data_IF_495004946868
#
_entry.id   IF_495004946868
#
_cell.length_a   1.000
_cell.length_b   1.000
_cell.length_c   1.000
_cell.angle_alpha   90.00
_cell.angle_beta   90.00
_cell.angle_gamma   90.00
#
_symmetry.space_group_name_H-M   'P 1'
#
loop_
_entity.id
_entity.type
_entity.pdbx_description
1 polymer ?
#
# COMPACT_ATOMS: atom_id res chain seq x y z
N UNK A 1 6.32 12.69 31.92
CA UNK A 1 5.36 12.69 31.45
C UNK A 1 4.55 12.96 30.16
N UNK A 2 5.66 13.07 29.37
CA UNK A 2 4.95 13.23 27.41
C UNK A 2 4.94 12.08 26.95
N UNK A 3 5.91 10.75 27.62
CA UNK A 3 6.14 9.50 26.84
C UNK A 3 5.03 8.43 27.49
N UNK A 4 4.43 8.70 28.42
CA UNK A 4 3.19 7.85 28.87
C UNK A 4 1.64 8.88 27.76
N UNK A 5 1.97 9.88 27.78
CA UNK A 5 0.82 10.52 27.03
C UNK A 5 0.91 10.17 25.66
N UNK A 6 1.79 10.35 24.86
CA UNK A 6 2.46 9.39 23.42
C UNK A 6 2.02 7.79 23.60
N UNK A 7 2.30 7.20 24.37
CA UNK A 7 2.06 5.64 24.10
C UNK A 7 0.47 5.56 24.26
N UNK A 8 -0.19 5.87 25.37
CA UNK A 8 -1.89 6.37 25.05
C UNK A 8 -2.61 6.70 24.30
N UNK A 9 -1.93 7.46 23.65
CA UNK A 9 -2.82 8.23 22.03
C UNK A 9 -2.01 7.23 21.02
N UNK A 10 -1.15 6.46 20.73
CA UNK A 10 -0.67 5.67 20.17
C UNK A 10 -1.07 4.63 20.11
N UNK A 11 -1.80 3.68 21.25
CA UNK A 11 -2.54 2.69 21.35
C UNK A 11 -4.05 2.95 21.28
N UNK A 12 -4.58 4.56 21.65
CA UNK A 12 -6.00 4.45 21.53
C UNK A 12 -6.62 4.88 19.88
N UNK A 13 -5.87 5.67 19.00
CA UNK A 13 -6.22 5.71 17.90
C UNK A 13 -6.28 4.05 17.05
N UNK A 14 -5.64 3.18 17.36
CA UNK A 14 -5.85 1.94 16.77
C UNK A 14 -7.02 1.15 16.91
N UNK A 15 -6.93 1.26 18.24
CA UNK A 15 -8.67 0.66 18.56
C UNK A 15 -10.02 1.55 18.75
N UNK A 16 -9.85 2.75 18.66
CA UNK A 16 -10.62 3.49 18.01
C UNK A 16 -11.12 3.87 16.58
N UNK A 17 -10.24 3.41 15.47
CA UNK A 17 -10.11 2.73 14.32
C UNK A 17 -10.47 1.54 13.80
N UNK A 18 -10.13 0.54 15.04
CA UNK A 18 -10.87 -0.78 14.82
C UNK A 18 -12.51 -0.85 15.07
N UNK A 19 -12.67 0.29 16.69
CA UNK A 19 -14.00 -0.24 16.79
C UNK A 19 -15.17 1.19 15.55
N UNK A 20 -14.58 1.95 15.03
CA UNK A 20 -15.21 2.14 13.87
C UNK A 20 -15.20 1.67 12.97
N UNK A 21 -14.19 0.32 12.33
CA UNK A 21 -14.65 -0.17 11.46
C UNK A 21 -15.47 -1.49 11.27
N UNK A 22 -15.53 -1.82 12.78
CA UNK A 22 -16.40 -2.47 13.46
C UNK A 22 -18.08 -2.49 13.74
N UNK A 23 -18.06 -1.03 13.76
CA UNK A 23 -19.06 -0.55 14.23
C UNK A 23 -20.22 0.15 12.52
N UNK A 24 -19.48 0.56 11.56
CA UNK A 24 -20.08 1.14 10.05
C UNK A 24 -20.60 0.01 9.84
N UNK A 25 -20.09 -1.43 9.28
CA UNK A 25 -20.99 -2.09 8.69
C UNK A 25 -22.25 -2.67 9.30
N UNK A 26 -22.57 -2.36 10.71
CA UNK A 26 -24.12 -2.30 11.04
C UNK A 26 -24.94 -1.15 11.12
N UNK A 27 -24.66 0.06 10.63
CA UNK A 27 -25.44 0.75 10.27
C UNK A 27 -25.21 0.73 8.41
N UNK A 28 -27.40 0.31 8.59
CA UNK A 28 -27.71 -0.37 7.48
C UNK A 28 -28.03 1.24 6.26
N UNK A 29 -27.34 2.21 6.28
CA UNK A 29 -27.20 3.54 5.33
C UNK A 29 -25.83 3.54 4.92
N UNK A 30 -24.85 3.93 5.68
CA UNK A 30 -23.62 3.78 5.64
C UNK A 30 -22.88 2.48 5.45
N UNK A 31 -22.68 1.73 5.81
CA UNK A 31 -22.11 0.46 5.47
C UNK A 31 -22.39 -0.15 4.00
N UNK A 32 -23.87 0.48 3.35
CA UNK A 32 -23.36 -0.08 2.14
C UNK A 32 -22.71 1.00 0.87
N UNK A 33 -23.07 2.13 1.45
CA UNK A 33 -22.45 3.09 0.20
C UNK A 33 -20.80 3.46 0.36
N UNK A 34 -20.51 3.24 1.27
CA UNK A 34 -18.84 3.36 1.87
C UNK A 34 -18.09 2.44 2.58
N UNK A 35 -16.85 2.01 2.00
CA UNK A 35 -16.45 0.99 2.91
C UNK A 35 -15.66 1.51 4.19
N UNK A 36 -15.94 0.67 5.07
CA UNK A 36 -15.68 0.71 6.62
C UNK A 36 -14.05 1.29 6.85
N UNK A 37 -13.36 1.11 6.02
CA UNK A 37 -11.88 1.61 6.14
C UNK A 37 -11.93 3.44 5.68
N UNK A 38 -12.49 3.45 4.84
CA UNK A 38 -12.41 4.68 4.42
C UNK A 38 -12.90 5.93 4.77
N UNK A 39 -14.06 5.35 5.97
CA UNK A 39 -14.96 6.21 7.06
C UNK A 39 -14.24 6.49 8.39
N UNK A 40 -13.58 5.42 8.72
CA UNK A 40 -12.39 5.12 10.04
C UNK A 40 -11.65 6.44 9.89
N UNK A 41 -10.83 6.63 8.28
CA UNK A 41 -9.86 6.92 8.00
C UNK A 41 -10.15 8.87 8.32
N UNK A 42 -11.77 8.93 7.82
CA UNK A 42 -11.54 10.11 7.65
C UNK A 42 -12.18 10.81 9.21
N UNK A 43 -12.99 9.77 10.14
CA UNK A 43 -13.32 9.92 11.24
C UNK A 43 -11.93 10.39 12.70
N UNK A 44 -11.33 9.44 11.79
CA UNK A 44 -9.77 9.28 13.04
C UNK A 44 -9.23 10.83 12.29
N UNK A 45 -9.02 10.90 10.95
CA UNK A 45 -8.31 12.25 10.50
C UNK A 45 -9.03 13.74 10.89
N UNK A 46 -10.36 13.78 10.84
CA UNK A 46 -10.87 14.47 11.80
C UNK A 46 -11.04 14.97 13.17
N UNK A 47 -10.98 13.93 13.58
CA UNK A 47 -10.58 13.75 15.47
C UNK A 47 -9.28 14.54 15.58
N UNK A 48 -8.41 13.67 15.02
CA UNK A 48 -6.63 13.93 15.37
C UNK A 48 -6.55 15.84 14.95
N UNK A 49 -7.45 16.11 14.06
CA UNK A 49 -6.63 17.71 13.85
C UNK A 49 -7.72 18.62 14.35
N UNK A 50 -9.55 18.38 15.24
CA UNK A 50 -10.01 18.75 16.01
C UNK A 50 -9.35 18.73 17.59
N UNK A 51 -9.09 17.80 17.86
CA UNK A 51 -8.39 17.89 19.46
C UNK A 51 -7.03 17.87 19.01
N UNK A 52 -6.04 18.80 17.88
CA UNK A 52 -4.77 18.96 17.68
C UNK A 52 -4.22 18.06 18.89
N UNK A 53 -4.05 16.51 18.35
CA UNK A 53 -3.53 15.42 19.06
C UNK A 53 -2.13 15.45 18.15
N UNK A 54 -0.81 15.88 18.98
CA UNK A 54 0.26 15.38 18.28
C UNK A 54 0.32 13.79 17.89
N UNK A 55 0.13 13.63 16.80
CA UNK A 55 0.81 12.67 16.55
C UNK A 55 1.45 12.50 14.44
N UNK A 56 2.39 11.47 14.63
CA UNK A 56 3.26 11.58 13.21
C UNK A 56 2.44 11.75 12.03
N UNK A 57 2.43 12.45 11.42
CA UNK A 57 1.71 12.98 9.92
C UNK A 57 2.60 12.55 8.87
N UNK A 58 1.64 12.16 7.76
CA UNK A 58 2.74 11.85 6.32
C UNK A 58 3.58 12.89 5.84
N UNK A 59 3.38 14.10 6.28
CA UNK A 59 4.33 15.54 6.44
C UNK A 59 5.43 14.92 6.92
N UNK A 60 5.66 14.70 8.39
CA UNK A 60 6.44 14.92 9.09
C UNK A 60 7.75 13.24 8.56
N UNK A 61 7.03 12.44 8.35
CA UNK A 61 7.75 10.97 7.75
C UNK A 61 8.52 11.49 6.29
N UNK A 62 7.77 11.98 5.71
CA UNK A 62 8.05 12.19 4.23
C UNK A 62 7.95 13.35 3.51
N UNK A 63 8.81 14.54 3.25
CA UNK A 63 8.36 15.43 2.25
C UNK A 63 7.47 14.72 0.94
N UNK A 64 6.17 15.19 1.03
CA UNK A 64 5.29 14.58 -0.59
C UNK A 64 5.49 15.57 -1.04
N UNK A 65 6.32 16.18 -1.86
CA UNK A 65 6.40 16.98 -2.75
C UNK A 65 5.91 16.82 -4.55
N UNK A 66 4.59 17.07 -4.68
CA UNK A 66 3.68 16.21 -5.41
C UNK A 66 4.67 16.62 -6.89
N UNK A 67 5.05 16.24 -7.50
CA UNK A 67 5.62 16.05 -8.61
C UNK A 67 5.56 14.67 -9.30
N UNK A 68 5.38 14.69 -10.88
CA UNK A 68 6.04 13.60 -11.05
C UNK A 68 7.24 12.49 -10.75
N UNK A 69 7.28 11.40 -10.74
CA UNK A 69 8.63 10.67 -10.56
C UNK A 69 9.33 10.90 -11.48
N UNK A 70 10.34 11.73 -11.42
CA UNK A 70 11.44 11.88 -12.71
C UNK A 70 12.72 10.69 -12.71
N UNK A 71 12.85 9.81 -14.59
CA UNK A 71 13.08 9.08 -14.55
C UNK A 71 14.86 9.51 -14.70
N UNK A 72 15.13 8.72 -13.65
CA UNK A 72 16.96 8.42 -13.87
C UNK A 72 17.54 7.18 -13.72
N UNK A 73 18.34 7.24 -14.53
CA UNK A 73 19.50 6.36 -14.66
C UNK A 73 20.54 6.27 -13.40
N UNK A 74 19.86 4.84 -12.62
CA UNK A 74 21.10 5.28 -10.88
C UNK A 74 22.75 5.33 -11.83
N UNK A 75 23.65 6.02 -11.46
CA UNK A 75 25.04 6.70 -11.61
C UNK A 75 25.64 5.91 -10.17
N UNK A 76 25.54 4.58 -10.24
CA UNK A 76 26.17 3.73 -9.16
C UNK A 76 27.26 3.16 -10.18
N UNK A 77 28.99 3.02 -9.77
CA UNK A 77 29.89 2.31 -9.98
C UNK A 77 29.63 0.83 -10.19
N UNK A 78 29.29 0.34 -11.92
CA UNK A 78 29.67 -1.02 -11.92
C UNK A 78 30.86 -1.91 -11.43
N UNK A 79 31.17 -1.86 -10.06
CA UNK A 79 32.44 -2.72 -9.39
C UNK A 79 31.75 -4.19 -8.69
N UNK A 80 32.10 -4.66 -8.57
CA UNK A 80 31.79 -6.06 -7.77
C UNK A 80 31.65 -5.60 -6.14
N UNK A 81 32.75 -4.65 -5.55
CA UNK A 81 31.83 -4.38 -4.63
C UNK A 81 30.26 -3.36 -4.09
N UNK A 82 30.36 -3.05 -5.56
CA UNK A 82 28.65 -2.92 -5.17
C UNK A 82 27.65 -3.82 -5.16
N UNK A 83 28.00 -4.43 -6.22
CA UNK A 83 27.49 -5.58 -6.08
C UNK A 83 26.99 -6.97 -5.06
N UNK A 84 28.40 -7.08 -4.31
CA UNK A 84 28.09 -7.73 -3.54
C UNK A 84 27.59 -7.14 -1.98
N UNK A 85 27.38 -5.77 -2.03
CA UNK A 85 26.66 -5.05 -0.88
C UNK A 85 25.15 -4.97 -1.57
N UNK A 86 24.81 -5.09 -2.58
CA UNK A 86 23.48 -4.65 -3.23
C UNK A 86 22.69 -6.42 -3.34
N UNK A 87 23.40 -7.17 -3.64
CA UNK A 87 23.00 -8.47 -3.85
C UNK A 87 22.19 -9.16 -2.55
N UNK A 88 22.88 -9.13 -1.63
CA UNK A 88 21.82 -9.78 -0.79
C UNK A 88 20.36 -8.95 -0.21
N UNK A 89 20.43 -7.68 -0.34
CA UNK A 89 19.04 -6.96 -0.26
C UNK A 89 18.19 -7.33 -1.37
N UNK A 90 18.95 -7.51 -2.37
CA UNK A 90 18.13 -7.49 -3.84
C UNK A 90 17.46 -9.05 -3.76
N UNK A 91 18.10 -9.57 -3.56
CA UNK A 91 17.38 -10.86 -3.09
C UNK A 91 16.52 -11.06 -2.26
N UNK A 92 16.74 -10.27 -0.89
CA UNK A 92 15.95 -11.10 0.07
C UNK A 92 14.42 -10.04 -0.34
N UNK A 93 14.47 -8.90 -0.84
CA UNK A 93 13.13 -8.40 -1.40
C UNK A 93 12.81 -8.90 -2.47
N UNK A 94 13.20 -9.91 -3.77
CA UNK A 94 13.16 -10.52 -4.42
C UNK A 94 12.09 -11.92 -3.95
N UNK A 95 12.50 -12.28 -2.96
CA UNK A 95 12.43 -13.46 -1.91
C UNK A 95 11.42 -13.71 -1.47
N UNK A 96 10.98 -12.22 -0.78
CA UNK A 96 9.53 -12.01 -0.13
C UNK A 96 8.62 -11.37 -0.71
N UNK A 97 8.59 -10.74 -1.86
CA UNK A 97 7.97 -10.05 -2.99
C UNK A 97 7.30 -11.51 -4.44
N UNK A 98 8.46 -12.13 -4.25
CA UNK A 98 7.51 -13.41 -5.07
C UNK A 98 6.53 -14.15 -3.89
N UNK A 99 7.15 -14.60 -3.02
CA UNK A 99 6.73 -15.72 -2.27
C UNK A 99 5.19 -14.81 -1.68
N UNK A 100 5.06 -13.45 -1.60
CA UNK A 100 3.82 -12.63 -1.31
C UNK A 100 2.73 -12.55 -2.33
N UNK A 101 3.73 -12.71 -3.69
CA UNK A 101 2.47 -12.38 -4.75
C UNK A 101 2.26 -13.39 -5.34
N UNK A 102 2.91 -14.76 -4.96
CA UNK A 102 2.41 -16.09 -5.45
C UNK A 102 1.31 -16.14 -4.31
N UNK A 103 1.51 -16.00 -3.07
CA UNK A 103 0.38 -16.65 -2.09
C UNK A 103 -0.75 -15.91 -2.06
N UNK A 104 -0.75 -14.54 -3.25
CA UNK A 104 -2.14 -13.71 -3.10
C UNK A 104 -2.65 -14.30 -4.21
N UNK A 105 -1.70 -14.45 -5.41
CA UNK A 105 -2.28 -15.15 -6.69
C UNK A 105 -2.92 -16.28 -6.22
N UNK A 106 -2.72 -17.50 -5.41
CA UNK A 106 -3.28 -18.67 -5.02
C UNK A 106 -4.64 -18.71 -4.35
N UNK A 107 -4.30 -17.83 -3.56
CA UNK A 107 -5.53 -17.01 -2.48
C UNK A 107 -6.50 -16.93 -3.88
N UNK A 108 -6.45 -15.68 -4.22
CA UNK A 108 -7.47 -15.16 -5.41
C UNK A 108 -8.12 -16.04 -6.32
N UNK A 109 -7.14 -17.29 -6.87
CA UNK A 109 -6.97 -18.27 -7.36
C UNK A 109 -8.64 -18.99 -6.67
N UNK A 110 -8.16 -19.64 -5.13
CA UNK A 110 -9.20 -19.89 -4.80
C UNK A 110 -10.96 -19.23 -4.82
N UNK A 111 -10.63 -18.51 -4.06
CA UNK A 111 -11.88 -17.17 -4.19
C UNK A 111 -12.61 -16.68 -5.67
N UNK A 112 -12.29 -16.92 -6.54
CA UNK A 112 -12.34 -16.54 -7.96
C UNK A 112 -12.62 -17.40 -8.57
N UNK A 113 -12.29 -18.88 -8.27
CA UNK A 113 -12.33 -19.83 -8.94
C UNK A 113 -11.78 -20.48 -9.92
N UNK A 114 -10.71 -19.25 -10.43
CA UNK A 114 -10.05 -19.57 -11.55
C UNK A 114 -8.56 -19.87 -10.81
N UNK A 115 -7.53 -20.40 -12.28
CA UNK A 115 -6.10 -20.20 -12.80
C UNK A 115 -5.24 -19.34 -13.09
N UNK A 116 -4.59 -18.81 -11.96
CA UNK A 116 -3.45 -18.01 -12.74
C UNK A 116 -2.50 -18.56 -12.88
N UNK A 117 -1.42 -17.83 -13.65
CA UNK A 117 -0.25 -18.24 -14.32
C UNK A 117 1.15 -17.73 -13.58
N UNK A 118 1.54 -18.40 -12.81
CA UNK A 118 2.35 -18.53 -11.26
C UNK A 118 4.10 -17.56 -12.32
N UNK A 119 4.42 -18.27 -13.78
CA UNK A 119 5.74 -17.62 -13.86
C UNK A 119 5.07 -16.11 -14.59
N UNK A 120 4.17 -16.27 -15.10
CA UNK A 120 3.69 -14.72 -15.78
C UNK A 120 3.48 -13.75 -14.85
N UNK A 121 3.41 -14.11 -13.78
CA UNK A 121 3.12 -12.99 -12.75
C UNK A 121 4.24 -12.93 -11.97
N UNK A 122 5.04 -13.89 -12.02
CA UNK A 122 6.90 -13.67 -11.47
C UNK A 122 7.72 -12.94 -12.63
N UNK A 123 7.38 -12.95 -13.76
CA UNK A 123 7.64 -12.36 -14.75
C UNK A 123 7.17 -10.48 -14.68
N UNK A 124 6.08 -10.32 -14.99
CA UNK A 124 5.24 -9.21 -14.35
C UNK A 124 5.86 -8.44 -13.28
N UNK A 125 6.17 -9.14 -12.19
CA UNK A 125 6.28 -8.43 -10.94
C UNK A 125 7.93 -8.22 -10.96
N UNK A 126 8.86 -8.82 -11.75
CA UNK A 126 10.04 -8.27 -12.07
C UNK A 126 10.29 -7.62 -12.73
N UNK A 127 9.80 -7.45 -14.11
CA UNK A 127 9.75 -5.97 -15.10
C UNK A 127 9.09 -5.06 -14.42
N UNK A 128 8.15 -4.98 -13.67
CA UNK A 128 7.35 -3.86 -12.75
C UNK A 128 8.46 -2.90 -12.31
N UNK A 129 9.48 -4.43 -11.25
CA UNK A 129 9.97 -3.54 -10.19
C UNK A 129 11.11 -3.35 -10.57
N UNK A 130 11.72 -3.81 -11.58
CA UNK A 130 13.13 -2.79 -12.74
C UNK A 130 12.55 -1.67 -13.45
N UNK A 131 11.02 -1.59 -13.69
CA UNK A 131 10.49 -0.29 -14.24
C UNK A 131 10.26 0.68 -12.93
N UNK A 132 10.34 0.75 -11.79
CA UNK A 132 9.93 1.18 -10.76
C UNK A 132 11.39 1.65 -10.35
N UNK A 133 12.75 1.00 -10.54
CA UNK A 133 13.72 1.10 -10.28
C UNK A 133 13.96 2.10 -10.83
N UNK A 134 13.78 2.30 -12.23
CA UNK A 134 14.37 3.68 -13.02
C UNK A 134 13.80 5.00 -12.95
N UNK A 135 12.29 4.78 -12.08
CA UNK A 135 11.73 5.94 -11.11
C UNK A 135 12.51 6.01 -9.89
N UNK A 136 13.87 5.74 -9.67
CA UNK A 136 13.70 6.02 -8.09
C UNK A 136 13.05 5.43 -7.14
N UNK A 137 12.35 4.51 -7.41
CA UNK A 137 10.90 4.40 -6.85
C UNK A 137 11.39 2.51 -6.14
N UNK A 138 10.89 2.62 -4.70
CA UNK A 138 11.13 1.02 -4.18
C UNK A 138 10.33 -0.27 -5.08
N UNK A 139 11.08 -1.48 -5.48
CA UNK A 139 10.28 -2.51 -5.55
C UNK A 139 8.81 -2.82 -4.73
N UNK A 140 7.38 -3.37 -5.31
CA UNK A 140 6.47 -3.41 -4.86
C UNK A 140 6.25 -4.89 -5.04
N UNK A 141 5.44 -5.75 -4.65
CA UNK A 141 4.32 -6.67 -4.39
C UNK A 141 2.96 -7.02 -4.45
N UNK A 142 2.39 -7.68 -4.66
CA UNK A 142 1.26 -7.96 -4.75
C UNK A 142 0.93 -8.08 -3.08
N UNK A 143 -0.20 -6.88 -2.97
CA UNK A 143 -0.53 -7.12 -1.25
C UNK A 143 -1.96 -7.97 -1.24
N UNK A 144 -2.12 -9.05 -0.06
CA UNK A 144 -3.58 -9.60 -0.21
C UNK A 144 -4.70 -8.95 0.27
N UNK A 145 -4.37 -7.85 1.28
CA UNK A 145 -5.46 -7.04 1.54
C UNK A 145 -6.18 -6.25 0.84
N UNK A 146 -5.49 -5.66 -0.21
CA UNK A 146 -5.78 -4.87 -1.41
C UNK A 146 -6.62 -5.54 -2.40
N UNK A 147 -6.11 -7.21 -3.29
CA UNK A 147 -6.61 -7.53 -3.87
C UNK A 147 -7.83 -8.03 -3.13
N UNK A 148 -8.06 -8.72 -1.85
CA UNK A 148 -9.35 -8.63 -1.82
C UNK A 148 -10.28 -7.96 -1.43
N UNK A 149 -10.08 -6.79 -0.94
CA UNK A 149 -11.03 -5.20 -1.06
C UNK A 149 -10.98 -5.05 -2.42
N UNK A 150 -10.32 -5.17 -3.89
CA UNK A 150 -11.13 -4.89 -5.32
C UNK A 150 -12.03 -5.88 -5.59
N UNK A 151 -11.39 -7.38 -5.42
CA UNK A 151 -12.34 -8.72 -5.38
C UNK A 151 -13.44 -8.25 -4.69
N UNK A 152 -13.83 -8.43 -3.22
CA UNK A 152 -15.03 -8.00 -3.24
C UNK A 152 -15.71 -6.65 -2.95
N UNK A 153 -15.33 -5.35 -3.56
CA UNK A 153 -16.10 -4.32 -4.72
C UNK A 153 -16.52 -5.11 -5.92
N UNK A 154 -16.09 -5.93 -6.20
CA UNK A 154 -16.29 -6.60 -7.69
C UNK A 154 -15.56 -6.62 -8.91
N UNK A 155 -14.59 -5.85 -8.27
CA UNK A 155 -13.23 -5.89 -9.29
C UNK A 155 -13.02 -7.38 -10.03
N UNK A 156 -12.83 -7.73 -11.22
CA UNK A 156 -12.43 -9.05 -11.87
C UNK A 156 -11.63 -9.00 -12.79
N UNK A 157 -11.20 -7.29 -13.54
CA UNK A 157 -10.16 -7.37 -14.27
C UNK A 157 -9.14 -6.50 -14.05
N UNK A 158 -8.16 -6.82 -15.16
CA UNK A 158 -7.00 -5.45 -14.96
C UNK A 158 -7.23 -4.47 -15.31
N UNK A 159 -8.45 -3.88 -15.83
CA UNK A 159 -9.01 -2.56 -15.43
C UNK A 159 -9.21 -2.04 -13.61
N UNK A 160 -9.41 -2.95 -13.38
CA UNK A 160 -9.89 -2.34 -11.96
C UNK A 160 -8.31 -2.09 -11.36
N UNK A 161 -7.30 -2.45 -11.54
CA UNK A 161 -6.01 -2.67 -11.41
C UNK A 161 -5.35 -1.13 -11.68
N UNK A 162 -5.79 -0.96 -13.35
CA UNK A 162 -5.60 0.30 -13.74
C UNK A 162 -6.41 1.01 -13.41
N UNK A 163 -7.56 1.77 -12.99
CA UNK A 163 -8.09 2.59 -11.91
C UNK A 163 -7.37 2.67 -11.22
N UNK A 164 -7.35 1.82 -10.07
CA UNK A 164 -6.52 1.68 -9.06
C UNK A 164 -5.53 3.09 -8.56
N UNK A 165 -4.40 2.54 -9.61
CA UNK A 165 -3.73 2.92 -9.97
C UNK A 165 -3.14 4.66 -10.66
N UNK A 166 -4.25 4.90 -11.51
CA UNK A 166 -3.90 5.95 -11.96
C UNK A 166 -4.61 7.00 -10.95
N UNK A 167 -5.94 6.32 -9.99
CA UNK A 167 -6.88 7.13 -9.14
C UNK A 167 -5.69 7.68 -7.92
N UNK A 168 -4.87 6.36 -7.25
CA UNK A 168 -3.60 6.62 -6.30
C UNK A 168 -2.82 7.82 -7.13
N UNK A 169 -2.33 7.92 -8.21
CA UNK A 169 -1.58 8.66 -8.80
C UNK A 169 -1.62 10.03 -8.82
N UNK A 170 -3.61 10.25 -9.41
CA UNK A 170 -4.33 11.34 -9.56
C UNK A 170 -4.16 11.69 -8.03
N UNK A 171 -4.88 11.39 -6.78
CA UNK A 171 -4.70 11.36 -5.37
C UNK A 171 -3.24 12.11 -4.74
N UNK A 172 -2.04 11.50 -5.57
CA UNK A 172 -0.96 12.39 -5.02
C UNK A 172 -0.84 13.45 -5.56
N UNK A 173 -1.25 13.55 -6.79
CA UNK A 173 -0.44 14.90 -7.49
C UNK A 173 -1.47 15.94 -7.09
N UNK A 174 -2.96 16.09 -6.49
CA UNK A 174 -3.60 16.85 -6.47
C UNK A 174 -4.18 17.34 -5.21
N UNK A 175 -3.56 16.19 -3.95
CA UNK A 175 -3.59 16.67 -3.04
C UNK A 175 -3.01 16.14 -2.00
N UNK A 176 -1.58 16.24 -2.62
CA UNK A 176 -0.14 16.43 -1.94
C UNK A 176 0.05 18.15 -1.41
#
# INVERSE_FOLDING_TARGET
RDLVVTGVQTCALPILTMGIIFLVPKLPKLGKLLPSPLVSIIIISFLVIMLKIDTLTVGDLASVSGGLPEFSIPSVPFNFDTLLIVLPFSLTLAGIGLIESLLTLTLIDEITETKGKPNKECFGQGLSNVTCGFFGAMGGCAMIGQSMINISSGGRGRLSGIVAAVSLLCFILFFS
#
